data_IF_491441024174
#
_entry.id   IF_491441024174
#
_cell.length_a   1.000
_cell.length_b   1.000
_cell.length_c   1.000
_cell.angle_alpha   90.00
_cell.angle_beta   90.00
_cell.angle_gamma   90.00
#
_symmetry.space_group_name_H-M   'P 1'
#
loop_
_entity.id
_entity.type
_entity.pdbx_description
1 polymer ?
#
# COMPACT_ATOMS: atom_id res chain seq x y z
N UNK A 1 -21.83 37.46 15.83
CA UNK A 1 -23.10 36.63 15.41
C UNK A 1 -21.23 35.11 14.72
N UNK A 2 -21.04 34.66 15.57
CA UNK A 2 -19.99 33.90 14.84
C UNK A 2 -20.90 32.41 14.44
N UNK A 3 -20.75 32.29 13.11
CA UNK A 3 -20.53 31.32 12.51
C UNK A 3 -20.06 29.97 12.87
N UNK A 4 -20.65 29.19 13.33
CA UNK A 4 -19.48 28.15 13.83
C UNK A 4 -20.00 27.33 12.57
N UNK A 5 -18.36 27.79 11.93
CA UNK A 5 -17.94 26.29 10.72
C UNK A 5 -18.09 24.66 11.21
N UNK A 6 -18.81 24.60 11.05
CA UNK A 6 -19.00 22.50 11.26
C UNK A 6 -17.52 22.10 11.33
N UNK A 7 -16.76 21.34 12.03
CA UNK A 7 -15.63 20.81 11.98
C UNK A 7 -15.97 19.45 11.80
N UNK A 8 -16.10 19.62 10.01
CA UNK A 8 -16.44 18.67 9.47
C UNK A 8 -14.98 17.15 9.21
N UNK A 9 -14.41 17.07 10.97
CA UNK A 9 -13.22 16.08 10.78
C UNK A 9 -13.49 14.74 10.07
N UNK A 10 -12.86 14.28 9.24
CA UNK A 10 -13.01 13.39 8.07
C UNK A 10 -12.99 11.72 8.94
N UNK A 11 -12.26 11.96 10.18
CA UNK A 11 -12.00 10.81 11.47
C UNK A 11 -13.80 10.71 12.10
N UNK A 12 -14.33 11.69 12.41
CA UNK A 12 -15.51 11.73 13.03
C UNK A 12 -16.35 11.17 12.21
N UNK A 13 -16.84 11.25 10.73
CA UNK A 13 -17.76 10.73 9.91
C UNK A 13 -17.27 9.48 9.54
N UNK A 14 -16.26 9.04 9.55
CA UNK A 14 -15.66 7.34 9.73
C UNK A 14 -15.80 6.59 10.73
N UNK A 15 -15.62 7.56 11.71
CA UNK A 15 -15.67 6.81 13.16
C UNK A 15 -17.74 6.25 13.55
N UNK A 16 -18.08 7.51 12.86
CA UNK A 16 -19.76 7.35 13.07
C UNK A 16 -20.32 6.39 11.69
N UNK A 17 -19.82 6.77 10.60
CA UNK A 17 -19.85 5.40 9.82
C UNK A 17 -19.54 3.89 10.39
N UNK A 18 -18.80 3.63 11.12
CA UNK A 18 -18.57 2.61 11.51
C UNK A 18 -19.42 1.93 13.02
N UNK A 19 -20.05 3.33 13.74
CA UNK A 19 -20.80 3.08 14.67
C UNK A 19 -22.11 2.78 14.62
N UNK A 20 -22.45 2.70 13.01
CA UNK A 20 -23.87 2.58 12.50
C UNK A 20 -23.67 1.43 12.06
N UNK A 21 -23.79 0.46 12.28
CA UNK A 21 -24.10 -0.96 12.19
C UNK A 21 -25.30 -1.12 12.38
N UNK A 22 -26.36 -1.51 11.44
CA UNK A 22 -27.62 -1.76 11.83
C UNK A 22 -27.93 -2.26 13.32
N UNK A 23 -28.78 -1.78 14.40
CA UNK A 23 -28.92 -2.36 15.40
C UNK A 23 -29.60 -4.14 15.42
N UNK A 24 -28.75 -4.64 15.77
CA UNK A 24 -28.78 -5.83 16.45
C UNK A 24 -29.66 -5.70 17.91
N UNK A 25 -31.46 -5.74 17.75
CA UNK A 25 -31.91 -5.21 18.84
C UNK A 25 -32.01 -5.90 20.30
N UNK A 26 -30.35 -6.65 20.81
CA UNK A 26 -30.20 -7.07 21.82
C UNK A 26 -28.94 -7.51 22.15
N UNK A 27 -27.99 -6.45 21.51
CA UNK A 27 -26.34 -6.49 22.18
C UNK A 27 -26.03 -5.04 23.17
N UNK A 28 -25.94 -5.22 23.99
CA UNK A 28 -25.65 -3.85 24.66
C UNK A 28 -23.67 -3.83 24.14
N UNK A 29 -23.48 -2.64 23.66
CA UNK A 29 -22.35 -1.80 23.65
C UNK A 29 -20.93 -2.69 22.88
N UNK A 30 -21.03 -3.28 21.52
CA UNK A 30 -19.70 -4.07 20.91
C UNK A 30 -18.91 -2.84 21.20
N UNK A 31 -18.24 -3.99 22.38
CA UNK A 31 -17.03 -3.02 22.59
C UNK A 31 -15.86 -3.29 21.40
N UNK A 32 -15.34 -2.54 20.88
CA UNK A 32 -14.01 -2.26 19.58
C UNK A 32 -12.74 -1.63 20.65
N UNK A 33 -12.05 -3.16 20.16
CA UNK A 33 -10.37 -2.76 21.28
C UNK A 33 -9.64 -2.02 20.13
N UNK A 34 -9.82 -2.03 18.97
CA UNK A 34 -8.94 -1.75 18.17
C UNK A 34 -9.30 -1.22 16.15
N UNK A 35 -9.20 -0.37 15.85
CA UNK A 35 -9.27 -0.41 14.00
C UNK A 35 -7.72 -0.45 13.66
N UNK A 36 -7.75 -1.37 12.74
CA UNK A 36 -6.81 -1.06 11.56
C UNK A 36 -7.57 -0.12 10.41
N UNK A 37 -6.47 0.77 9.92
CA UNK A 37 -7.09 0.99 8.29
C UNK A 37 -5.67 1.02 7.23
N UNK A 38 -5.71 0.46 6.57
CA UNK A 38 -4.75 0.12 5.80
C UNK A 38 -5.35 1.06 3.96
N UNK A 39 -4.47 1.51 3.65
CA UNK A 39 -4.16 2.56 2.44
C UNK A 39 -2.85 1.54 1.78
N UNK A 40 -3.40 1.14 0.93
CA UNK A 40 -2.63 0.73 -0.69
C UNK A 40 -2.84 1.70 -1.62
N UNK A 41 -1.71 2.19 -1.72
CA UNK A 41 -1.37 3.49 -3.16
C UNK A 41 -1.10 2.88 -4.32
N UNK A 42 -1.97 3.25 -5.59
CA UNK A 42 -1.13 3.00 -6.74
C UNK A 42 -0.64 3.82 -7.38
N UNK A 43 0.17 4.03 -8.49
CA UNK A 43 0.78 4.62 -9.26
C UNK A 43 -0.37 5.93 -9.99
N UNK A 44 -1.41 5.37 -10.10
CA UNK A 44 -2.17 6.60 -11.37
C UNK A 44 -2.84 7.52 -9.95
N UNK A 45 -2.62 7.32 -8.68
CA UNK A 45 -3.00 7.91 -7.64
C UNK A 45 -4.49 7.84 -7.03
N UNK A 46 -4.82 6.27 -7.36
CA UNK A 46 -6.17 5.52 -6.92
C UNK A 46 -5.64 4.62 -5.17
N UNK A 47 -6.11 4.77 -4.51
CA UNK A 47 -5.87 4.24 -3.16
C UNK A 47 -7.25 2.76 -2.82
N UNK A 48 -6.66 2.22 -2.97
CA UNK A 48 -7.18 0.96 -1.65
C UNK A 48 -7.73 1.28 -0.47
N UNK A 49 -8.58 1.77 0.28
CA UNK A 49 -8.79 1.92 1.55
C UNK A 49 -9.25 0.50 2.41
N UNK A 50 -9.30 0.09 3.24
CA UNK A 50 -9.02 -1.48 4.08
C UNK A 50 -9.61 -0.44 5.67
N UNK A 51 -10.77 -1.05 6.06
CA UNK A 51 -11.17 -0.69 7.39
C UNK A 51 -10.84 -1.52 8.44
N UNK A 52 -10.63 -2.21 9.71
CA UNK A 52 -10.95 -3.30 10.01
C UNK A 52 -11.32 -2.75 11.57
N UNK A 53 -12.54 -3.48 12.14
CA UNK A 53 -12.54 -3.28 13.29
C UNK A 53 -12.55 -4.32 14.21
N UNK A 54 -11.45 -4.27 15.62
CA UNK A 54 -11.82 -5.51 16.38
C UNK A 54 -12.38 -5.43 17.48
N UNK A 55 -13.37 -6.71 17.40
CA UNK A 55 -14.18 -6.86 18.42
C UNK A 55 -13.62 -7.86 19.53
N UNK A 56 -13.15 -7.79 20.75
CA UNK A 56 -12.99 -8.86 21.67
C UNK A 56 -14.03 -9.79 21.95
N UNK A 57 -13.88 -10.44 21.94
CA UNK A 57 -15.24 -11.77 22.11
C UNK A 57 -14.75 -12.28 23.54
N UNK A 58 -14.97 -11.72 24.81
CA UNK A 58 -14.33 -12.61 25.91
C UNK A 58 -14.77 -13.43 26.77
N UNK A 59 -16.37 -13.46 26.48
CA UNK A 59 -17.24 -14.05 27.14
C UNK A 59 -18.18 -15.12 25.85
N UNK A 60 -19.00 -16.27 26.45
CA UNK A 60 -20.11 -17.14 25.40
C UNK A 60 -21.07 -16.04 24.93
N UNK A 61 -21.69 -14.91 25.39
CA UNK A 61 -22.64 -14.45 25.44
C UNK A 61 -22.27 -13.20 24.34
N UNK A 62 -20.92 -12.35 24.38
CA UNK A 62 -20.32 -11.82 23.17
C UNK A 62 -20.27 -12.50 21.75
N UNK A 63 -19.35 -13.77 21.79
CA UNK A 63 -19.07 -15.04 20.79
C UNK A 63 -20.97 -14.85 20.24
N UNK A 64 -21.81 -15.34 20.88
CA UNK A 64 -23.12 -15.64 20.75
C UNK A 64 -23.84 -14.77 19.48
N UNK A 65 -23.73 -13.28 20.51
CA UNK A 65 -23.95 -12.46 20.03
C UNK A 65 -23.27 -11.67 18.21
N UNK A 66 -22.08 -12.30 18.48
CA UNK A 66 -21.26 -11.80 17.02
C UNK A 66 -21.41 -13.43 15.93
N UNK A 67 -21.91 -14.38 16.43
CA UNK A 67 -21.88 -15.60 15.80
C UNK A 67 -23.70 -15.07 15.08
N UNK A 68 -24.60 -14.44 15.49
CA UNK A 68 -25.98 -13.94 15.30
C UNK A 68 -25.76 -13.17 14.50
N UNK A 69 -25.06 -11.93 14.91
CA UNK A 69 -24.68 -10.76 13.85
C UNK A 69 -24.18 -11.38 12.11
N UNK A 70 -23.33 -12.82 12.58
CA UNK A 70 -22.51 -13.01 10.93
C UNK A 70 -23.78 -13.92 10.26
N UNK A 71 -24.63 -14.80 10.72
CA UNK A 71 -25.64 -14.96 10.35
C UNK A 71 -26.51 -14.33 9.92
N UNK A 72 -27.16 -13.27 10.60
CA UNK A 72 -27.88 -12.23 9.93
C UNK A 72 -27.15 -11.27 9.00
N UNK A 73 -25.69 -10.90 9.14
CA UNK A 73 -24.69 -10.20 8.16
C UNK A 73 -25.13 -10.66 6.67
N UNK A 74 -25.39 -11.63 5.98
CA UNK A 74 -25.70 -11.74 4.56
C UNK A 74 -27.22 -11.30 4.11
N UNK A 75 -27.94 -11.28 5.40
CA UNK A 75 -29.41 -11.29 5.02
C UNK A 75 -29.86 -9.71 4.93
N UNK A 76 -28.84 -8.70 6.15
CA UNK A 76 -28.56 -7.18 6.58
C UNK A 76 -27.35 -6.82 4.86
N UNK A 77 -26.82 -7.47 4.58
CA UNK A 77 -25.37 -7.14 3.86
C UNK A 77 -25.90 -5.52 2.52
N UNK A 78 -26.94 -6.08 2.16
CA UNK A 78 -27.52 -4.71 1.16
C UNK A 78 -27.65 -3.70 1.58
N UNK A 79 -28.53 -3.56 2.57
CA UNK A 79 -28.52 -2.56 3.39
C UNK A 79 -27.03 -1.51 4.37
N UNK A 80 -26.49 -2.43 4.88
CA UNK A 80 -25.65 -2.22 5.50
C UNK A 80 -23.98 -1.71 4.48
N UNK A 81 -24.61 -2.04 3.05
CA UNK A 81 -23.15 -2.09 1.99
C UNK A 81 -23.63 -0.71 1.10
N UNK A 82 -25.56 -0.39 0.89
CA UNK A 82 -26.02 1.02 0.73
C UNK A 82 -25.56 2.22 1.66
N UNK A 83 -25.94 1.47 2.63
CA UNK A 83 -25.94 2.61 3.82
C UNK A 83 -24.15 3.31 4.10
N UNK A 84 -23.39 2.65 4.18
CA UNK A 84 -21.77 2.75 3.85
C UNK A 84 -21.35 3.33 2.27
N UNK A 85 -21.87 2.98 1.44
CA UNK A 85 -22.00 3.40 -0.17
C UNK A 85 -21.86 5.12 -0.19
N UNK A 86 -23.42 5.42 0.34
CA UNK A 86 -23.94 6.52 0.81
C UNK A 86 -23.39 7.43 1.34
N UNK A 87 -22.42 6.83 2.56
CA UNK A 87 -21.71 7.92 3.33
C UNK A 87 -20.24 7.81 2.93
N UNK A 88 -19.67 7.11 2.42
CA UNK A 88 -18.40 7.38 1.46
C UNK A 88 -18.37 8.15 0.23
N UNK A 89 -19.49 7.46 -0.50
CA UNK A 89 -19.49 8.52 -1.56
C UNK A 89 -19.85 9.96 -1.11
N UNK A 90 -20.46 10.73 0.00
CA UNK A 90 -20.68 11.74 0.17
C UNK A 90 -19.25 12.24 0.43
N UNK A 91 -18.54 11.77 1.67
CA UNK A 91 -17.31 12.30 1.94
C UNK A 91 -16.29 12.62 0.63
N UNK A 92 -16.21 11.40 -0.42
CA UNK A 92 -15.22 11.72 -1.20
C UNK A 92 -15.43 12.88 -2.30
N UNK A 93 -17.06 12.79 -2.15
CA UNK A 93 -17.51 14.10 -3.35
C UNK A 93 -17.08 15.39 -2.19
N UNK A 94 -17.50 15.54 -1.44
CA UNK A 94 -17.59 16.99 -0.36
C UNK A 94 -15.55 17.38 -0.32
N UNK A 95 -14.93 16.23 -0.37
CA UNK A 95 -13.30 16.42 -0.62
C UNK A 95 -12.90 16.61 -1.93
N UNK A 96 -13.73 16.04 -2.97
CA UNK A 96 -13.20 16.25 -4.32
C UNK A 96 -13.73 17.73 -4.80
N UNK A 97 -14.53 18.26 -4.45
CA UNK A 97 -15.22 19.42 -4.28
C UNK A 97 -13.99 20.90 -3.27
N UNK A 98 -13.61 20.46 -2.57
CA UNK A 98 -12.39 20.99 -1.91
C UNK A 98 -11.31 21.07 -2.07
N UNK A 99 -10.70 20.11 -2.59
CA UNK A 99 -9.82 19.88 -3.37
C UNK A 99 -9.23 20.38 -4.89
N UNK A 100 -10.27 20.44 -5.57
CA UNK A 100 -10.16 20.68 -7.07
C UNK A 100 -10.18 19.77 -7.88
N UNK A 101 -10.25 18.27 -7.92
CA UNK A 101 -9.68 17.27 -8.04
C UNK A 101 -11.14 16.19 -8.50
N UNK A 102 -11.47 15.31 -9.31
CA UNK A 102 -12.39 14.43 -10.00
C UNK A 102 -12.00 13.46 -8.64
N UNK A 103 -13.22 12.76 -7.92
CA UNK A 103 -12.75 11.54 -6.80
C UNK A 103 -13.78 10.79 -7.17
N UNK A 104 -14.14 9.35 -6.80
CA UNK A 104 -15.40 8.98 -6.65
C UNK A 104 -14.76 7.22 -6.23
N UNK A 105 -15.95 6.90 -5.86
CA UNK A 105 -15.66 5.47 -5.04
C UNK A 105 -15.79 4.47 -5.88
N UNK A 106 -15.32 3.29 -6.15
CA UNK A 106 -15.37 2.15 -6.27
C UNK A 106 -15.18 0.67 -6.17
N UNK A 107 -15.65 -0.55 -6.28
CA UNK A 107 -15.46 -1.97 -5.78
C UNK A 107 -15.37 -1.77 -3.94
N UNK A 108 -16.63 -1.23 -3.20
CA UNK A 108 -17.35 -0.62 -2.15
C UNK A 108 -17.58 -2.65 -1.55
N UNK A 109 -16.96 -3.19 -0.77
CA UNK A 109 -17.36 -4.14 -0.02
C UNK A 109 -17.40 -4.15 1.65
N UNK A 110 -17.88 -5.30 2.17
CA UNK A 110 -17.81 -5.24 3.98
C UNK A 110 -17.93 -6.89 3.66
N UNK A 111 -16.94 -7.10 4.96
CA UNK A 111 -17.24 -8.68 5.43
C UNK A 111 -17.23 -8.46 7.34
N UNK A 112 -18.37 -9.64 7.74
CA UNK A 112 -17.67 -10.04 8.91
C UNK A 112 -16.95 -11.48 8.99
N UNK A 113 -16.13 -11.56 9.57
CA UNK A 113 -15.02 -12.97 9.83
C UNK A 113 -14.72 -12.85 11.49
N UNK A 114 -14.06 -14.17 11.70
CA UNK A 114 -13.80 -14.49 13.29
C UNK A 114 -12.49 -15.01 13.02
N UNK A 115 -11.33 -14.71 14.38
CA UNK A 115 -10.17 -14.96 14.15
C UNK A 115 -9.76 -14.95 15.38
N UNK A 116 -8.90 -15.77 16.03
CA UNK A 116 -8.36 -16.61 16.76
C UNK A 116 -7.32 -16.48 17.00
N UNK A 117 -6.78 -15.74 18.35
CA UNK A 117 -5.77 -14.74 18.64
C UNK A 117 -4.81 -15.35 19.82
N UNK A 118 -4.07 -14.87 20.28
CA UNK A 118 -3.06 -15.23 21.87
C UNK A 118 -3.85 -14.90 23.05
N UNK A 119 -4.73 -13.62 22.45
CA UNK A 119 -5.43 -12.88 23.85
C UNK A 119 -6.83 -13.61 24.17
N UNK A 120 -7.45 -14.50 23.05
CA UNK A 120 -8.88 -14.68 22.82
C UNK A 120 -9.08 -15.15 21.56
N UNK A 121 -10.40 -15.02 21.15
CA UNK A 121 -11.26 -14.44 19.92
C UNK A 121 -11.62 -13.38 19.83
N UNK A 122 -11.48 -12.84 18.32
CA UNK A 122 -12.07 -11.73 18.22
C UNK A 122 -12.92 -11.51 17.25
N UNK A 123 -13.64 -11.04 17.07
CA UNK A 123 -14.47 -10.28 16.01
C UNK A 123 -14.10 -9.61 14.86
N UNK A 124 -14.12 -9.81 13.62
CA UNK A 124 -13.59 -8.69 12.80
C UNK A 124 -14.50 -8.48 11.80
N UNK A 125 -14.99 -7.06 11.84
CA UNK A 125 -15.62 -6.00 10.85
C UNK A 125 -14.95 -5.41 9.70
N UNK A 126 -14.60 -5.53 8.30
CA UNK A 126 -13.76 -5.25 7.44
C UNK A 126 -14.77 -4.47 6.55
N UNK A 127 -14.25 -3.05 6.20
CA UNK A 127 -15.03 -2.05 4.73
C UNK A 127 -13.96 -2.35 4.09
N UNK A 128 -13.70 -2.56 2.73
CA UNK A 128 -12.98 -2.29 1.85
C UNK A 128 -13.77 -1.17 0.60
N UNK A 129 -12.89 -0.43 0.15
CA UNK A 129 -13.50 0.65 -1.12
C UNK A 129 -12.28 0.63 -1.74
N UNK A 130 -12.15 1.22 -3.54
CA UNK A 130 -11.62 1.96 -4.14
C UNK A 130 -11.43 4.05 -4.11
N UNK A 131 -10.86 4.52 -3.75
CA UNK A 131 -10.83 5.73 -4.01
C UNK A 131 -9.83 6.26 -5.14
N UNK A 132 -10.61 6.74 -6.45
CA UNK A 132 -9.81 6.81 -6.64
C UNK A 132 -9.88 8.73 -6.95
N UNK A 133 -8.55 8.53 -7.42
CA UNK A 133 -7.89 10.38 -7.47
C UNK A 133 -7.97 10.55 -5.87
N UNK A 134 -7.53 9.51 -5.01
CA UNK A 134 -6.81 9.52 -3.91
C UNK A 134 -5.86 10.74 -3.42
N UNK A 135 -4.67 10.32 -4.36
CA UNK A 135 -3.78 11.21 -4.31
C UNK A 135 -3.54 12.13 -5.71
N UNK A 136 -2.69 12.99 -5.15
CA UNK A 136 -2.01 13.68 -6.57
C UNK A 136 -1.19 12.72 -7.31
N UNK A 137 -1.43 12.12 -8.40
CA UNK A 137 -0.42 11.46 -9.26
C UNK A 137 0.02 12.55 -10.38
N UNK A 138 1.65 12.76 -10.74
CA UNK A 138 1.54 13.32 -11.52
C UNK A 138 3.22 13.36 -11.77
N UNK A 139 4.10 13.74 -12.74
CA UNK A 139 5.41 13.52 -13.17
C UNK A 139 6.24 12.57 -12.66
N UNK A 140 6.24 11.42 -12.06
CA UNK A 140 7.19 10.48 -11.27
C UNK A 140 6.44 10.66 -9.79
N UNK A 141 6.09 11.22 -9.44
CA UNK A 141 5.65 11.77 -8.18
C UNK A 141 4.33 11.62 -8.00
N UNK A 142 4.11 10.96 -6.85
CA UNK A 142 2.31 10.53 -5.93
C UNK A 142 2.97 11.47 -4.62
N UNK A 143 1.80 12.45 -4.52
CA UNK A 143 1.60 13.04 -3.35
C UNK A 143 -0.15 13.18 -2.69
N UNK A 144 0.09 12.59 -1.21
CA UNK A 144 -1.00 12.39 -0.58
C UNK A 144 -1.02 13.18 0.92
N UNK A 145 -2.30 13.86 1.14
CA UNK A 145 -2.34 14.57 2.32
C UNK A 145 -3.59 15.39 2.32
N UNK A 146 -3.79 16.08 0.89
CA UNK A 146 -4.76 17.28 0.69
C UNK A 146 -6.09 16.91 0.99
N UNK A 147 -6.45 15.34 0.86
CA UNK A 147 -7.68 14.32 1.05
C UNK A 147 -8.16 14.34 2.46
N UNK A 148 -7.17 14.77 3.42
CA UNK A 148 -7.50 14.34 5.29
C UNK A 148 -7.84 15.81 5.53
N UNK A 149 -8.89 16.27 5.49
CA UNK A 149 -9.99 17.63 5.51
C UNK A 149 -9.77 17.78 7.15
N UNK A 150 -9.67 18.68 7.54
CA UNK A 150 -9.60 18.36 9.18
C UNK A 150 -8.91 17.47 10.02
N UNK A 151 -7.71 16.96 9.71
CA UNK A 151 -6.89 16.00 10.00
C UNK A 151 -7.12 14.28 10.20
N UNK A 152 -6.94 13.78 10.29
CA UNK A 152 -6.68 12.13 10.86
C UNK A 152 -6.45 11.67 12.92
N UNK A 153 -7.37 11.09 13.34
CA UNK A 153 -6.74 10.23 14.25
C UNK A 153 -6.83 9.07 14.84
N UNK A 154 -5.65 8.60 15.72
CA UNK A 154 -5.87 7.33 16.32
C UNK A 154 -6.61 7.10 17.60
N UNK A 155 -7.38 6.25 17.60
CA UNK A 155 -7.46 6.38 19.28
C UNK A 155 -6.38 4.99 19.68
N UNK A 156 -6.77 4.88 20.77
CA UNK A 156 -5.54 3.94 22.02
C UNK A 156 -5.38 2.69 20.96
N UNK A 157 -4.84 1.88 20.85
CA UNK A 157 -4.68 0.40 20.14
C UNK A 157 -4.97 0.46 18.90
N UNK A 158 -5.56 1.76 18.11
CA UNK A 158 -5.48 1.89 16.58
C UNK A 158 -4.00 1.89 15.69
N UNK A 159 -4.36 1.63 14.39
CA UNK A 159 -3.40 1.25 13.53
C UNK A 159 -3.32 1.80 12.24
N UNK A 160 -2.41 3.02 11.65
CA UNK A 160 -2.49 3.34 10.70
C UNK A 160 -1.90 2.33 9.39
N UNK A 161 -1.85 1.81 8.75
CA UNK A 161 -0.59 1.17 7.84
C UNK A 161 -0.89 1.96 6.61
N UNK A 162 0.38 2.77 5.64
CA UNK A 162 0.71 2.97 4.49
C UNK A 162 1.12 2.37 3.33
N UNK A 163 0.88 1.97 2.38
CA UNK A 163 1.46 1.15 1.30
C UNK A 163 1.54 1.86 -0.05
N UNK A 164 2.92 1.77 -0.12
CA UNK A 164 3.35 2.38 -1.79
C UNK A 164 3.32 1.63 -2.71
N UNK A 165 3.56 1.53 -3.58
CA UNK A 165 3.85 1.34 -5.20
C UNK A 165 5.53 0.73 -5.16
N UNK A 166 5.69 -0.20 -5.39
CA UNK A 166 7.24 -0.81 -4.76
C UNK A 166 8.18 -0.29 -5.82
N UNK A 167 7.97 -0.08 -6.95
CA UNK A 167 8.49 1.16 -8.10
C UNK A 167 8.71 2.75 -7.63
N UNK A 168 8.31 3.29 -6.86
CA UNK A 168 8.73 4.37 -5.62
C UNK A 168 9.28 4.51 -4.20
N UNK A 169 8.87 5.37 -4.22
CA UNK A 169 10.32 5.86 -2.31
C UNK A 169 9.77 6.87 -1.72
N UNK A 170 9.55 6.62 -0.66
CA UNK A 170 9.30 7.66 0.42
C UNK A 170 10.05 8.42 0.42
N UNK A 171 9.88 9.84 -0.76
CA UNK A 171 10.45 10.83 -0.02
C UNK A 171 10.33 12.15 0.87
N UNK A 172 9.37 11.91 1.46
CA UNK A 172 8.98 12.96 2.77
C UNK A 172 7.75 11.83 2.98
N UNK A 173 7.38 12.11 4.51
CA UNK A 173 6.33 11.49 5.12
C UNK A 173 6.28 12.81 6.26
N UNK A 174 4.96 13.11 6.87
CA UNK A 174 4.50 13.47 8.34
C UNK A 174 3.16 13.74 8.44
N UNK A 175 2.81 13.38 9.49
CA UNK A 175 3.90 13.01 10.78
C UNK A 175 4.97 11.94 10.66
N UNK A 176 6.13 12.14 11.74
CA UNK A 176 7.03 10.51 11.69
C UNK A 176 6.64 9.51 12.06
N UNK A 177 6.55 8.34 10.64
CA UNK A 177 5.81 6.90 11.30
C UNK A 177 6.36 6.42 12.57
N UNK A 178 6.14 5.83 13.28
CA UNK A 178 6.69 5.06 14.64
C UNK A 178 7.64 3.79 13.75
N UNK A 179 7.01 3.07 12.71
CA UNK A 179 8.04 2.23 11.43
C UNK A 179 7.41 2.55 10.11
N UNK A 180 9.35 3.01 9.71
CA UNK A 180 9.28 2.54 8.15
C UNK A 180 10.24 1.91 7.44
N UNK A 181 9.47 1.08 6.30
CA UNK A 181 9.40 -0.40 5.20
C UNK A 181 9.97 0.04 4.08
N UNK A 182 10.01 -0.35 3.53
CA UNK A 182 10.69 -0.76 2.07
C UNK A 182 9.92 0.15 1.12
N UNK A 183 8.48 -0.14 1.41
CA UNK A 183 7.34 0.11 0.71
C UNK A 183 6.33 0.18 1.85
N UNK A 184 6.50 0.64 3.17
CA UNK A 184 5.46 1.08 4.03
C UNK A 184 5.83 1.85 4.53
N UNK A 185 4.95 2.79 5.67
CA UNK A 185 4.76 3.44 6.75
C UNK A 185 3.62 2.81 7.66
N UNK A 186 4.07 2.95 9.12
CA UNK A 186 2.94 2.44 9.93
C UNK A 186 2.67 3.63 11.28
N UNK A 187 2.10 4.15 11.41
CA UNK A 187 1.94 4.33 12.50
C UNK A 187 0.89 4.10 13.97
N UNK A 188 0.86 3.93 14.77
CA UNK A 188 0.48 3.66 16.37
C UNK A 188 -0.61 4.59 16.69
N UNK A 189 -1.47 4.27 17.29
CA UNK A 189 -2.28 5.37 18.05
C UNK A 189 -2.02 5.24 19.51
N UNK A 190 -2.02 5.78 20.47
CA UNK A 190 -3.10 6.93 20.44
C UNK A 190 -1.93 7.67 19.37
N UNK A 191 -2.90 8.89 18.07
CA UNK A 191 -2.06 10.02 17.67
C UNK A 191 -3.09 10.52 17.21
N UNK A 192 -2.64 12.00 17.12
CA UNK A 192 -3.42 12.88 16.32
C UNK A 192 -2.43 13.26 14.72
N UNK A 193 -3.07 13.77 13.75
CA UNK A 193 -2.45 14.36 12.45
C UNK A 193 -3.67 15.17 12.31
N UNK A 194 -2.38 16.88 11.95
CA UNK A 194 -2.94 17.69 11.82
C UNK A 194 -3.68 18.14 10.30
N UNK A 195 -3.89 19.06 10.05
CA UNK A 195 -5.25 19.09 8.74
C UNK A 195 -4.26 18.76 7.94
N UNK A 196 -5.25 18.19 6.89
CA UNK A 196 -4.21 17.82 5.63
C UNK A 196 -3.09 16.48 6.30
N UNK A 197 -2.96 15.81 7.13
CA UNK A 197 -2.08 15.02 7.05
C UNK A 197 -2.67 13.12 7.62
N UNK A 198 -2.18 11.93 7.76
CA UNK A 198 -1.26 11.92 7.17
C UNK A 198 -0.51 12.51 5.76
N UNK A 199 0.84 13.10 5.60
CA UNK A 199 1.40 13.30 4.40
C UNK A 199 2.30 12.37 3.78
N UNK A 200 2.12 12.01 2.68
CA UNK A 200 3.81 11.31 1.89
C UNK A 200 3.75 11.77 0.37
N UNK A 201 5.32 12.38 0.22
CA UNK A 201 5.64 12.82 -1.35
C UNK A 201 6.37 11.59 -1.87
N UNK A 202 6.06 10.98 -2.73
CA UNK A 202 6.88 9.40 -3.55
C UNK A 202 7.16 9.99 -4.57
N UNK A 203 8.69 9.65 -4.54
CA UNK A 203 9.15 9.94 -5.72
C UNK A 203 9.55 8.82 -6.57
N UNK A 204 9.40 8.12 -7.91
CA UNK A 204 9.92 6.63 -8.70
C UNK A 204 11.05 6.48 -8.40
N UNK A 205 11.53 5.47 -8.12
CA UNK A 205 12.72 4.68 -8.46
C UNK A 205 13.71 4.36 -9.46
N UNK A 206 14.73 5.33 -9.65
CA UNK A 206 15.31 5.73 -10.91
C UNK A 206 16.53 4.51 -10.76
N UNK A 207 16.35 3.14 -11.93
CA UNK A 207 17.16 2.34 -12.00
C UNK A 207 18.15 2.36 -13.37
N UNK A 208 19.32 3.05 -12.41
CA UNK A 208 20.50 3.04 -13.70
C UNK A 208 20.57 1.63 -14.00
N UNK A 209 20.21 1.42 -15.15
CA UNK A 209 20.62 0.13 -15.78
C UNK A 209 22.34 0.53 -16.47
N UNK A 210 23.23 -0.69 -16.12
CA UNK A 210 24.76 -0.77 -15.78
C UNK A 210 24.45 -1.15 -17.59
N UNK A 211 24.44 -0.68 -18.31
CA UNK A 211 25.11 -0.58 -19.53
C UNK A 211 26.25 -1.58 -20.11
N UNK A 212 26.37 -3.16 -19.85
CA UNK A 212 27.45 -3.93 -20.11
C UNK A 212 27.80 -3.89 -21.67
N UNK A 213 28.75 -2.96 -21.85
CA UNK A 213 29.13 -2.71 -23.51
C UNK A 213 30.09 -4.26 -23.74
N UNK A 214 29.56 -5.14 -24.86
CA UNK A 214 29.90 -5.89 -25.45
C UNK A 214 30.84 -5.55 -26.65
N UNK A 215 32.17 -5.18 -26.27
CA UNK A 215 32.53 -4.61 -27.79
C UNK A 215 33.66 -5.99 -28.14
N UNK A 216 32.33 -6.01 -29.24
CA UNK A 216 33.28 -7.05 -30.35
C UNK A 216 33.33 -6.40 -31.80
N UNK A 217 34.80 -6.11 -31.38
CA UNK A 217 35.31 -5.72 -32.97
C UNK A 217 36.07 -6.65 -34.05
N UNK A 218 34.94 -6.89 -34.74
CA UNK A 218 34.70 -7.76 -36.19
C UNK A 218 34.86 -6.52 -37.14
N UNK A 219 36.38 -6.53 -37.72
CA UNK A 219 36.76 -5.55 -38.94
C UNK A 219 37.05 -5.97 -39.94
N UNK A 220 36.19 -6.42 -41.13
CA UNK A 220 36.53 -6.91 -42.21
C UNK A 220 37.82 -5.84 -43.15
N UNK A 221 38.82 -6.62 -43.83
CA UNK A 221 39.14 -6.03 -44.79
C UNK A 221 39.68 -6.50 -45.52
N UNK A 222 39.90 -5.83 -46.94
CA UNK A 222 39.38 -6.25 -48.46
C UNK A 222 40.58 -7.16 -49.16
N UNK A 223 39.74 -8.23 -49.42
CA UNK A 223 40.84 -9.32 -50.59
C UNK A 223 41.51 -8.67 -51.61
N UNK A 224 42.92 -8.69 -51.99
CA UNK A 224 43.79 -8.30 -53.17
C UNK A 224 44.72 -9.55 -53.26
N UNK A 225 45.23 -9.68 -54.53
CA UNK A 225 45.77 -10.72 -55.00
C UNK A 225 47.02 -10.37 -56.15
N UNK A 226 47.95 -10.94 -55.67
CA UNK A 226 49.44 -11.24 -56.41
C UNK A 226 50.70 -12.12 -55.78
N UNK A 227 51.58 -12.89 -56.78
CA UNK A 227 52.06 -13.81 -56.45
C UNK A 227 53.31 -13.38 -56.47
N UNK A 228 54.81 -13.85 -55.45
CA UNK A 228 56.04 -13.86 -56.00
C UNK A 228 56.92 -15.12 -55.01
N UNK A 229 57.33 -15.81 -55.51
CA UNK A 229 58.35 -16.81 -55.23
C UNK A 229 59.50 -16.84 -54.11
N UNK A 230 59.90 -17.71 -53.38
CA UNK A 230 61.26 -18.90 -53.17
C UNK A 230 62.55 -17.56 -52.58
N UNK A 231 62.77 -18.08 -51.50
CA UNK A 231 63.43 -19.19 -51.55
C UNK A 231 63.81 -20.33 -50.24
N UNK A 232 64.08 -21.45 -50.57
CA UNK A 232 65.03 -22.16 -49.54
C UNK A 232 65.99 -21.68 -48.65
N UNK A 233 66.19 -21.74 -47.39
CA UNK A 233 67.87 -21.64 -46.72
C UNK A 233 67.22 -23.25 -45.31
N UNK A 234 68.29 -24.10 -45.24
CA UNK A 234 68.46 -24.52 -43.90
C UNK A 234 69.26 -25.94 -44.31
N UNK A 235 70.41 -26.68 -43.33
CA UNK A 235 70.70 -26.28 -41.86
C UNK A 235 71.56 -26.27 -41.24
N UNK A 236 71.60 -25.89 -40.03
CA UNK A 236 72.99 -26.17 -39.32
C UNK A 236 72.77 -26.96 -37.98
N UNK A 237 73.30 -28.07 -37.42
CA UNK A 237 73.37 -28.96 -36.39
C UNK A 237 73.80 -28.71 -35.31
N UNK A 238 73.11 -29.36 -34.07
CA UNK A 238 73.49 -29.36 -32.63
C UNK A 238 72.35 -30.43 -31.72
N UNK A 239 73.15 -31.64 -31.83
CA UNK A 239 72.77 -32.94 -30.99
C UNK A 239 73.64 -32.73 -29.62
N UNK A 240 72.91 -33.61 -28.78
CA UNK A 240 72.79 -34.32 -27.70
C UNK A 240 71.27 -34.35 -26.78
N UNK A 241 71.16 -35.34 -26.16
CA UNK A 241 71.19 -36.68 -26.03
C UNK A 241 72.13 -37.51 -24.97
N UNK A 242 71.82 -37.86 -24.04
CA UNK A 242 70.54 -38.50 -23.39
C UNK A 242 70.98 -38.97 -21.69
N UNK A 243 69.65 -39.65 -21.00
CA UNK A 243 68.69 -40.23 -21.30
C UNK A 243 67.30 -39.75 -20.31
N UNK A 244 66.71 -41.16 -20.32
CA UNK A 244 65.53 -41.37 -19.18
C UNK A 244 65.44 -42.69 -18.93
N UNK A 245 64.69 -43.17 -17.76
CA UNK A 245 65.41 -44.92 -16.98
C UNK A 245 64.18 -44.72 -15.86
N UNK A 246 63.55 -45.83 -15.69
CA UNK A 246 62.44 -46.28 -15.12
C UNK A 246 62.60 -47.82 -14.29
N UNK A 247 62.08 -47.49 -12.84
CA UNK A 247 61.75 -48.29 -11.92
C UNK A 247 60.78 -47.51 -11.26
#
# INVERSE_FOLDING_TARGET
MFRTKTRDNFTLILITILMFLPLINHVNSINVESNSYTITLYENGTATWIIESKIPLNSEEELEAFLNYMENFDKYRGEILENFTKRISKIIQDTSLQVGRDMRVENIEVSADTLESITGKLGLIRYEFKWIGFAHAADDKIIVGDVFIGGFYLYDGDLLIVTVPVNYTISEVYPTPDITGENYVIWYGKKVFPDRTPALILSKKKYVVEETMTISKETTLKTETSWSQTTLTSPTHGMMTISGETI
#
